data_IF_467797519331
#
_entry.id   IF_467797519331
#
_cell.length_a   1.000
_cell.length_b   1.000
_cell.length_c   1.000
_cell.angle_alpha   90.00
_cell.angle_beta   90.00
_cell.angle_gamma   90.00
#
_symmetry.space_group_name_H-M   'P 1'
#
loop_
_entity.id
_entity.type
_entity.pdbx_description
1 polymer ?
#
# COMPACT_ATOMS: atom_id res chain seq x y z
N UNK A 1 17.47 -1.29 30.08
CA UNK A 1 18.29 -0.27 29.06
C UNK A 1 18.93 0.67 29.90
N UNK A 2 20.00 1.11 29.79
CA UNK A 2 20.83 1.95 31.01
C UNK A 2 20.83 3.34 30.34
N UNK A 3 20.20 3.26 28.80
CA UNK A 3 20.17 5.12 27.77
C UNK A 3 19.19 6.04 29.08
N UNK A 4 18.16 5.85 29.40
CA UNK A 4 17.77 6.59 29.94
C UNK A 4 18.59 7.67 31.11
N UNK A 5 19.51 6.76 31.81
CA UNK A 5 20.56 7.09 32.91
C UNK A 5 21.29 7.89 32.25
N UNK A 6 21.91 7.66 31.17
CA UNK A 6 22.99 8.01 30.34
C UNK A 6 22.90 9.38 29.94
N UNK A 7 21.64 9.23 29.54
CA UNK A 7 21.26 10.78 28.68
C UNK A 7 21.03 11.79 29.30
N UNK A 8 20.11 11.02 30.72
CA UNK A 8 19.70 11.84 31.80
C UNK A 8 21.49 13.00 32.30
N UNK A 9 22.30 12.08 32.64
CA UNK A 9 23.43 13.00 32.52
C UNK A 9 24.41 13.56 31.76
N UNK A 10 23.94 13.32 30.46
CA UNK A 10 24.55 14.35 29.36
C UNK A 10 23.67 14.93 29.47
N UNK A 11 22.29 15.67 30.11
CA UNK A 11 21.41 16.97 29.26
C UNK A 11 20.57 16.28 28.41
N UNK A 12 20.61 15.14 28.72
CA UNK A 12 19.46 14.66 27.30
C UNK A 12 18.53 14.28 27.33
N UNK A 13 17.06 14.67 26.62
CA UNK A 13 15.92 14.41 26.77
C UNK A 13 15.22 13.82 25.81
N UNK A 14 14.96 12.52 25.73
CA UNK A 14 14.08 11.42 24.98
C UNK A 14 12.49 12.12 24.08
N UNK A 15 12.36 12.11 23.11
CA UNK A 15 11.49 12.29 22.27
C UNK A 15 11.24 10.82 21.63
N UNK A 16 10.03 10.99 21.01
CA UNK A 16 9.61 9.88 20.14
C UNK A 16 10.22 9.61 18.84
N UNK A 17 10.77 10.88 18.17
CA UNK A 17 11.66 11.54 17.36
C UNK A 17 13.26 10.91 17.34
N UNK A 18 13.40 10.27 18.66
CA UNK A 18 15.17 11.11 19.24
C UNK A 18 15.09 11.39 20.07
N UNK A 19 16.58 12.69 20.16
CA UNK A 19 16.70 12.98 21.34
C UNK A 19 17.17 14.27 21.38
N UNK A 20 16.96 15.59 21.89
CA UNK A 20 17.07 16.82 22.26
C UNK A 20 17.99 17.00 23.75
N UNK A 21 19.33 18.01 23.18
CA UNK A 21 19.31 18.83 24.36
C UNK A 21 18.87 19.54 24.94
N UNK A 22 18.55 19.59 26.46
CA UNK A 22 17.64 20.17 27.50
C UNK A 22 17.57 21.83 26.99
N UNK A 23 19.17 22.21 26.86
CA UNK A 23 18.98 23.54 26.71
C UNK A 23 18.53 24.23 25.29
N UNK A 24 18.12 23.55 24.40
CA UNK A 24 17.63 23.74 22.88
C UNK A 24 16.41 23.47 23.24
N UNK A 25 15.26 23.18 24.45
CA UNK A 25 14.13 23.63 24.21
C UNK A 25 13.48 24.54 25.05
N UNK A 26 12.42 24.83 23.66
CA UNK A 26 11.72 25.78 24.45
C UNK A 26 10.19 25.69 25.78
N UNK A 27 9.99 24.52 24.69
CA UNK A 27 8.99 23.94 25.44
C UNK A 27 9.07 22.24 25.36
N UNK A 28 8.45 21.65 26.43
CA UNK A 28 8.23 20.08 26.19
C UNK A 28 6.99 19.28 25.65
N UNK A 29 7.78 18.49 24.73
CA UNK A 29 6.71 18.05 23.90
C UNK A 29 5.80 16.80 24.34
N UNK A 30 5.73 16.84 25.80
CA UNK A 30 5.79 15.51 26.64
C UNK A 30 4.64 16.07 27.69
N UNK A 31 3.31 15.24 27.95
CA UNK A 31 2.32 15.19 29.02
C UNK A 31 2.76 14.62 30.05
N UNK A 32 3.68 13.69 30.58
CA UNK A 32 4.18 13.16 31.55
C UNK A 32 4.42 13.97 32.74
N UNK A 33 4.25 13.40 33.81
CA UNK A 33 3.45 13.75 35.29
C UNK A 33 5.04 14.40 35.48
N UNK A 34 6.26 14.58 35.36
CA UNK A 34 7.60 15.63 35.07
C UNK A 34 7.36 16.53 34.09
N UNK A 35 7.24 16.69 33.29
CA UNK A 35 6.85 17.78 31.74
C UNK A 35 5.46 18.82 32.27
N UNK A 36 4.76 17.91 32.77
CA UNK A 36 3.73 18.97 32.98
C UNK A 36 3.19 19.83 34.24
N UNK A 37 5.04 19.44 35.27
CA UNK A 37 4.69 20.49 36.26
C UNK A 37 5.65 21.58 35.74
N UNK A 38 6.49 21.47 35.16
CA UNK A 38 7.79 21.82 35.03
C UNK A 38 8.23 22.86 33.77
N UNK A 39 8.56 23.55 32.74
CA UNK A 39 9.16 24.20 32.04
C UNK A 39 10.92 23.52 32.13
N UNK A 40 11.40 24.20 30.62
CA UNK A 40 12.72 23.80 29.99
C UNK A 40 13.26 24.47 30.78
N UNK A 41 13.41 26.06 31.17
CA UNK A 41 13.92 26.83 31.92
C UNK A 41 14.01 26.84 33.32
N UNK A 42 13.11 26.52 33.89
CA UNK A 42 12.93 25.84 35.15
C UNK A 42 13.77 24.64 35.50
N UNK A 43 14.09 23.52 34.82
CA UNK A 43 14.58 22.55 35.06
C UNK A 43 16.11 22.91 34.42
N UNK A 44 16.36 23.73 34.08
CA UNK A 44 17.79 23.90 33.61
C UNK A 44 18.27 24.51 34.94
N UNK A 45 17.54 25.44 35.62
CA UNK A 45 17.89 26.30 37.07
C UNK A 45 18.07 25.13 38.10
N UNK A 46 17.21 24.12 37.81
CA UNK A 46 17.42 22.80 38.89
C UNK A 46 18.95 22.46 39.19
N UNK A 47 19.69 21.91 40.35
CA UNK A 47 20.90 21.16 41.20
C UNK A 47 21.01 19.96 40.27
N UNK A 48 22.37 19.80 39.37
CA UNK A 48 22.40 18.97 38.99
C UNK A 48 22.09 17.79 39.07
N UNK A 49 22.21 17.13 40.50
CA UNK A 49 21.32 16.21 40.82
C UNK A 49 19.24 15.65 40.31
N UNK A 50 19.22 16.91 40.69
CA UNK A 50 17.55 17.11 40.54
C UNK A 50 17.41 16.91 38.73
N UNK A 51 17.74 17.98 38.17
CA UNK A 51 18.12 17.89 36.89
C UNK A 51 18.15 16.55 36.25
N UNK A 52 19.54 15.91 36.93
CA UNK A 52 19.77 14.40 36.00
C UNK A 52 18.39 13.68 36.63
N UNK A 53 17.89 13.53 37.88
CA UNK A 53 16.67 12.53 38.11
C UNK A 53 15.47 13.01 37.73
N UNK A 54 14.69 14.57 37.44
CA UNK A 54 14.06 14.95 36.34
C UNK A 54 14.00 14.22 34.99
N UNK A 55 15.05 14.48 34.07
CA UNK A 55 15.59 13.90 32.63
C UNK A 55 15.14 12.09 32.65
N UNK A 56 15.83 11.70 33.90
CA UNK A 56 15.95 9.86 33.89
C UNK A 56 14.32 9.80 34.12
N UNK A 57 13.83 10.19 34.74
CA UNK A 57 12.38 10.05 35.17
C UNK A 57 11.46 10.19 33.87
N UNK A 58 11.22 11.17 33.41
CA UNK A 58 11.18 11.61 32.09
C UNK A 58 11.16 11.14 31.11
N UNK A 59 12.46 10.31 30.62
CA UNK A 59 12.90 9.26 29.31
C UNK A 59 12.75 8.03 29.95
N UNK A 60 12.55 7.78 31.30
CA UNK A 60 11.83 6.27 31.37
C UNK A 60 10.73 6.22 30.92
N UNK A 61 9.50 7.48 31.31
CA UNK A 61 8.30 7.14 31.22
C UNK A 61 7.75 7.31 29.54
N UNK A 62 9.06 7.83 28.79
CA UNK A 62 8.91 7.52 27.23
C UNK A 62 8.86 6.66 26.72
N UNK A 63 10.46 6.06 27.19
CA UNK A 63 10.61 3.91 26.99
C UNK A 63 9.38 3.92 27.43
N UNK A 64 8.64 3.65 28.49
CA UNK A 64 7.49 2.62 28.97
C UNK A 64 6.56 3.26 28.15
N UNK A 65 6.20 4.13 27.55
CA UNK A 65 4.80 4.60 26.67
C UNK A 65 5.41 4.37 25.58
N UNK A 66 6.51 4.41 25.07
CA UNK A 66 6.63 3.66 23.11
C UNK A 66 6.25 1.67 23.43
N UNK A 67 6.80 1.51 24.83
CA UNK A 67 6.44 -0.46 24.70
C UNK A 67 5.04 -0.20 24.81
N UNK A 68 3.99 0.33 25.36
CA UNK A 68 2.95 0.41 25.51
C UNK A 68 2.15 0.50 24.39
N UNK A 69 2.50 1.54 23.11
CA UNK A 69 2.33 1.81 22.03
C UNK A 69 2.48 0.46 21.11
N UNK A 70 4.20 0.18 21.57
CA UNK A 70 4.11 -1.03 20.55
C UNK A 70 2.67 -2.37 20.32
N UNK A 71 2.69 -2.50 22.09
CA UNK A 71 1.78 -3.43 22.44
C UNK A 71 0.76 -3.42 22.04
N UNK A 72 -0.43 -2.39 22.01
CA UNK A 72 -1.15 -1.79 21.28
C UNK A 72 -0.91 -2.29 20.08
N UNK A 73 -0.62 -1.64 19.24
CA UNK A 73 -0.45 -1.89 17.79
C UNK A 73 -0.20 -3.54 17.03
N UNK A 74 0.47 -3.97 18.24
CA UNK A 74 0.78 -5.55 18.11
C UNK A 74 -0.56 -5.78 17.71
N UNK A 75 -1.36 -5.76 19.14
CA UNK A 75 -2.74 -6.39 19.45
C UNK A 75 -3.83 -6.05 18.18
N UNK A 76 -3.41 -4.71 18.00
CA UNK A 76 -4.83 -4.24 16.91
C UNK A 76 -4.07 -4.38 15.24
N UNK A 77 -3.36 -5.04 15.71
CA UNK A 77 -2.28 -5.74 14.09
C UNK A 77 -1.73 -3.93 13.21
N UNK A 78 -1.49 -3.34 13.65
CA UNK A 78 -1.10 -2.13 13.29
C UNK A 78 0.66 -1.46 13.51
N UNK A 79 1.24 -2.94 13.71
CA UNK A 79 2.55 -2.71 14.18
C UNK A 79 3.53 -2.64 12.84
N UNK A 80 2.88 -2.42 11.44
CA UNK A 80 3.81 -1.98 10.43
C UNK A 80 3.31 -0.51 10.45
N UNK A 81 2.20 0.31 10.68
CA UNK A 81 2.02 1.26 10.62
C UNK A 81 2.78 2.12 11.73
N UNK A 82 3.14 1.92 12.62
CA UNK A 82 3.90 2.23 14.08
C UNK A 82 5.22 2.16 13.63
N UNK A 83 6.03 0.82 12.68
CA UNK A 83 7.01 1.27 12.34
C UNK A 83 7.47 2.24 10.94
N UNK A 84 6.38 2.09 10.89
CA UNK A 84 6.51 3.61 9.88
C UNK A 84 6.56 4.49 10.32
N UNK A 85 5.32 5.33 10.53
CA UNK A 85 5.57 6.47 11.33
C UNK A 85 7.05 6.47 12.65
N UNK A 86 7.42 5.93 12.78
CA UNK A 86 9.12 5.66 13.36
C UNK A 86 9.93 6.19 12.29
N UNK A 87 9.65 5.19 11.47
CA UNK A 87 10.63 5.70 10.35
C UNK A 87 11.23 6.51 10.06
N UNK A 88 10.83 7.54 9.74
CA UNK A 88 10.20 8.88 9.95
C UNK A 88 10.89 9.84 10.89
N UNK A 89 11.16 9.24 11.77
CA UNK A 89 11.84 9.94 12.74
C UNK A 89 13.49 10.22 12.23
N UNK A 90 14.19 9.61 11.96
CA UNK A 90 15.60 9.90 11.22
C UNK A 90 16.08 9.06 10.00
N UNK A 91 16.67 9.40 8.90
CA UNK A 91 17.39 9.13 7.55
C UNK A 91 17.68 7.56 7.89
N UNK A 92 18.42 7.07 9.35
CA UNK A 92 18.81 6.46 9.01
C UNK A 92 18.04 5.23 9.43
N UNK A 93 17.29 5.43 10.59
CA UNK A 93 16.09 4.08 10.67
C UNK A 93 14.89 4.09 9.51
N UNK A 94 14.61 5.02 8.81
CA UNK A 94 13.94 5.52 7.32
C UNK A 94 15.02 4.36 6.49
N UNK A 95 16.37 4.10 6.11
CA UNK A 95 17.40 3.50 5.72
C UNK A 95 17.11 1.94 5.95
N UNK A 96 17.11 1.74 7.40
CA UNK A 96 16.99 0.51 8.29
C UNK A 96 15.65 -0.17 7.64
N UNK A 97 14.74 0.22 7.54
CA UNK A 97 12.84 -0.24 7.26
C UNK A 97 13.56 -0.63 6.31
N UNK A 98 14.14 0.16 5.29
CA UNK A 98 13.93 -0.33 3.43
C UNK A 98 14.87 -1.28 3.54
N UNK A 99 16.01 -1.35 4.34
CA UNK A 99 16.84 -2.73 4.35
C UNK A 99 16.17 -4.04 5.15
N UNK A 100 15.10 -3.93 5.35
CA UNK A 100 13.85 -4.85 5.09
C UNK A 100 13.11 -5.65 4.55
N UNK A 101 13.71 -5.19 3.42
CA UNK A 101 12.81 -5.74 2.02
C UNK A 101 13.90 -7.10 1.59
N UNK A 102 14.98 -7.53 2.25
CA UNK A 102 16.09 -8.26 2.09
C UNK A 102 15.86 -9.39 2.61
N UNK A 103 14.79 -9.66 4.29
CA UNK A 103 14.29 -10.63 4.62
C UNK A 103 12.30 -10.38 4.36
N UNK A 104 12.45 -10.01 3.34
CA UNK A 104 10.86 -10.07 3.04
C UNK A 104 10.22 -10.92 3.14
N UNK A 105 10.89 -12.54 3.04
CA UNK A 105 10.91 -14.34 2.87
C UNK A 105 10.04 -14.69 4.21
N UNK A 106 11.25 -14.14 5.02
CA UNK A 106 11.29 -14.22 6.73
C UNK A 106 10.17 -13.56 7.08
N UNK A 107 10.02 -12.53 7.18
CA UNK A 107 9.13 -11.77 7.55
C UNK A 107 7.80 -12.16 7.12
N UNK A 108 7.27 -12.52 6.07
CA UNK A 108 6.11 -13.02 5.40
C UNK A 108 5.49 -14.33 6.29
N UNK A 109 6.78 -15.28 6.10
CA UNK A 109 6.49 -16.43 6.82
C UNK A 109 5.60 -16.82 8.21
N UNK A 110 6.27 -15.41 8.67
CA UNK A 110 6.14 -15.46 10.33
C UNK A 110 5.08 -13.95 10.76
N UNK A 111 4.69 -13.80 9.66
CA UNK A 111 3.31 -12.59 9.67
C UNK A 111 2.01 -13.38 9.72
N UNK A 112 1.13 -13.05 10.62
CA UNK A 112 -0.54 -13.43 10.43
C UNK A 112 -0.89 -13.39 9.25
N UNK A 113 -1.58 -14.28 8.70
CA UNK A 113 -2.50 -14.65 7.65
C UNK A 113 -3.55 -13.60 7.45
N UNK A 114 -4.18 -12.92 8.25
CA UNK A 114 -5.41 -12.23 8.31
C UNK A 114 -5.33 -11.20 9.77
N UNK A 115 -6.31 -9.59 9.66
CA UNK A 115 -6.02 -9.55 10.67
C UNK A 115 -7.69 -8.54 10.56
N UNK A 116 -7.74 -8.01 12.33
CA UNK A 116 -8.91 -7.49 12.57
C UNK A 116 -9.23 -6.12 11.70
N UNK A 117 -8.28 -5.48 11.51
CA UNK A 117 -8.56 -4.13 11.09
C UNK A 117 -7.91 -4.21 9.68
N UNK A 118 -8.90 -3.32 8.90
CA UNK A 118 -8.17 -2.52 7.62
C UNK A 118 -6.69 -2.07 7.59
N UNK A 119 -5.46 -2.50 6.73
CA UNK A 119 -4.57 -1.79 6.42
C UNK A 119 -4.21 -0.56 5.89
N UNK A 120 -3.10 0.39 6.56
CA UNK A 120 -3.08 1.66 5.69
C UNK A 120 -1.81 1.77 4.97
N UNK A 121 -1.56 1.58 3.91
CA UNK A 121 -1.04 2.10 2.75
C UNK A 121 -0.68 3.56 2.34
N UNK A 122 0.25 4.31 3.19
CA UNK A 122 0.94 5.66 2.87
C UNK A 122 1.89 6.12 1.62
N UNK A 123 2.84 5.13 1.42
CA UNK A 123 3.65 5.21 -0.18
C UNK A 123 4.59 3.88 -0.51
N UNK A 124 5.18 3.99 -0.91
CA UNK A 124 6.05 2.74 -1.44
C UNK A 124 6.74 1.51 -0.49
N UNK A 125 6.99 2.48 1.10
CA UNK A 125 7.73 1.72 1.71
C UNK A 125 6.28 0.16 2.33
N UNK A 126 5.31 0.73 2.25
CA UNK A 126 4.02 -0.36 2.44
C UNK A 126 4.36 -1.32 0.98
N UNK A 127 5.13 -1.86 0.06
CA UNK A 127 5.28 -2.30 -0.75
C UNK A 127 6.47 -3.62 -0.06
N UNK A 128 6.97 -3.28 1.43
CA UNK A 128 7.45 -4.33 1.53
C UNK A 128 6.70 -5.00 3.07
N UNK A 129 5.19 -4.42 2.88
CA UNK A 129 4.88 -5.28 3.62
C UNK A 129 4.21 -6.98 3.47
N UNK A 130 4.10 -7.63 4.71
CA UNK A 130 4.05 -9.07 4.31
C UNK A 130 2.52 -9.47 3.66
N UNK A 131 1.52 -8.77 3.43
CA UNK A 131 0.36 -8.97 3.13
C UNK A 131 0.87 -8.94 1.47
N UNK A 132 1.50 -7.72 0.61
CA UNK A 132 1.95 -7.66 -0.35
C UNK A 132 2.64 -8.64 -1.05
N UNK A 133 3.74 -9.04 -0.29
CA UNK A 133 4.61 -9.96 -0.61
C UNK A 133 3.69 -11.42 -0.65
N UNK A 134 3.35 -11.96 0.28
CA UNK A 134 2.55 -13.09 0.13
C UNK A 134 1.50 -12.77 -0.91
N UNK A 135 0.82 -12.01 -1.35
CA UNK A 135 -0.19 -11.96 -2.32
C UNK A 135 0.67 -11.93 -3.93
N UNK A 136 1.76 -11.30 -3.75
CA UNK A 136 2.03 -11.32 -4.87
C UNK A 136 3.09 -12.65 -5.21
N UNK A 137 3.44 -13.31 -4.28
CA UNK A 137 3.73 -14.75 -4.18
C UNK A 137 2.65 -15.72 -4.29
N UNK A 138 1.53 -15.34 -3.80
CA UNK A 138 0.55 -16.45 -4.23
C UNK A 138 0.04 -16.13 -5.49
N UNK A 139 -0.50 -14.89 -6.46
CA UNK A 139 -0.32 -14.66 -7.63
C UNK A 139 0.90 -15.50 -8.60
N UNK A 140 2.02 -15.79 -8.26
CA UNK A 140 2.68 -16.51 -8.92
C UNK A 140 2.71 -18.11 -8.80
N UNK A 141 2.85 -18.43 -8.03
CA UNK A 141 2.85 -19.69 -7.33
C UNK A 141 1.51 -20.85 -7.38
N UNK A 142 -0.06 -19.95 -7.09
CA UNK A 142 -0.95 -20.55 -6.43
C UNK A 142 -2.07 -20.29 -7.42
N UNK A 143 -2.34 -19.08 -8.11
CA UNK A 143 -3.15 -19.00 -8.71
C UNK A 143 -3.20 -18.77 -10.15
N UNK A 144 -4.09 -19.80 -10.90
CA UNK A 144 -4.60 -20.27 -11.98
C UNK A 144 -5.74 -19.51 -12.59
N UNK A 145 -5.13 -18.25 -13.77
CA UNK A 145 -6.39 -18.26 -14.52
C UNK A 145 -6.81 -18.93 -14.87
N UNK A 146 -8.50 -18.56 -15.79
CA UNK A 146 -9.59 -19.21 -15.88
C UNK A 146 -9.31 -19.95 -17.23
N UNK A 147 -9.46 -21.22 -17.12
CA UNK A 147 -9.37 -21.87 -18.70
C UNK A 147 -9.99 -21.74 -19.67
N UNK A 148 -9.58 -21.50 -20.80
CA UNK A 148 -10.44 -21.26 -22.10
C UNK A 148 -10.18 -19.83 -22.51
N UNK A 149 -10.68 -19.16 -21.14
CA UNK A 149 -10.88 -17.22 -21.52
C UNK A 149 -9.62 -16.75 -22.02
N UNK A 150 -9.88 -16.25 -23.26
CA UNK A 150 -8.78 -15.63 -24.78
C UNK A 150 -8.34 -14.49 -24.49
N UNK A 151 -9.44 -13.32 -23.62
CA UNK A 151 -9.65 -11.88 -23.73
C UNK A 151 -9.53 -11.73 -21.94
N UNK A 152 -8.33 -10.07 -21.55
CA UNK A 152 -8.21 -10.04 -20.49
C UNK A 152 -8.79 -8.69 -20.65
N UNK A 153 -9.54 -8.01 -19.73
CA UNK A 153 -10.03 -6.94 -19.35
C UNK A 153 -9.12 -6.50 -17.92
N UNK A 154 -8.30 -5.65 -18.09
CA UNK A 154 -8.23 -4.47 -17.52
C UNK A 154 -8.53 -3.12 -16.83
N UNK A 155 -8.88 -3.06 -15.45
CA UNK A 155 -9.94 -1.96 -15.13
C UNK A 155 -9.43 -1.52 -13.56
N UNK A 156 -9.11 0.08 -14.08
CA UNK A 156 -8.20 0.70 -12.56
C UNK A 156 -9.16 0.43 -11.49
N UNK A 157 -7.94 0.47 -10.31
CA UNK A 157 -8.94 0.60 -8.95
C UNK A 157 -10.18 1.66 -8.94
N UNK A 158 -10.73 1.56 -7.84
CA UNK A 158 -12.10 2.25 -7.69
C UNK A 158 -12.05 2.77 -6.46
N UNK A 159 -12.82 3.94 -5.88
CA UNK A 159 -12.86 4.26 -4.42
C UNK A 159 -13.48 3.22 -3.56
N UNK A 160 -14.70 2.86 -4.48
CA UNK A 160 -15.27 1.70 -3.69
C UNK A 160 -14.57 0.53 -3.54
N UNK A 161 -14.52 -0.60 -2.53
CA UNK A 161 -14.37 -1.90 -2.05
C UNK A 161 -14.59 -2.52 -1.87
N UNK A 162 -15.56 -3.83 -2.09
CA UNK A 162 -14.47 -4.21 -3.09
C UNK A 162 -14.86 -3.85 -4.82
N UNK A 163 -14.21 -3.65 -5.14
CA UNK A 163 -13.94 -3.26 -6.56
C UNK A 163 -15.39 -3.32 -7.73
N UNK A 164 -15.65 -5.11 -7.60
CA UNK A 164 -16.86 -5.05 -8.62
C UNK A 164 -18.24 -4.66 -7.50
N UNK A 165 -17.97 -4.27 -6.98
CA UNK A 165 -19.49 -3.36 -6.53
C UNK A 165 -19.47 -1.72 -6.95
N UNK A 166 -18.35 -1.31 -7.44
CA UNK A 166 -18.52 -0.38 -8.23
C UNK A 166 -19.19 0.28 -8.73
N UNK A 167 -19.74 1.40 -9.37
CA UNK A 167 -21.09 1.69 -10.57
C UNK A 167 -20.45 1.56 -11.42
N UNK A 168 -19.00 1.85 -11.83
CA UNK A 168 -18.62 1.72 -13.08
C UNK A 168 -18.15 0.29 -13.32
N UNK A 169 -18.00 -0.82 -12.78
CA UNK A 169 -18.20 -1.73 -12.94
C UNK A 169 -18.84 -2.69 -13.12
N UNK A 170 -20.60 -2.00 -12.79
CA UNK A 170 -21.83 -2.66 -12.79
C UNK A 170 -21.62 -2.17 -14.19
N UNK A 171 -21.73 -1.36 -14.54
CA UNK A 171 -22.05 -0.10 -16.21
C UNK A 171 -20.98 -1.31 -17.06
N UNK A 172 -19.65 -1.74 -17.29
CA UNK A 172 -19.26 -2.13 -17.83
C UNK A 172 -19.86 -3.49 -18.11
N UNK A 173 -19.76 -4.32 -16.76
CA UNK A 173 -20.83 -5.34 -16.89
C UNK A 173 -21.85 -5.54 -17.88
N UNK A 174 -22.51 -4.53 -17.47
CA UNK A 174 -24.13 -4.40 -18.37
C UNK A 174 -23.70 -4.65 -19.95
N UNK A 175 -22.74 -3.75 -20.20
CA UNK A 175 -22.62 -3.57 -21.48
C UNK A 175 -22.01 -4.67 -22.56
N UNK A 176 -20.98 -5.48 -21.70
CA UNK A 176 -20.43 -6.86 -21.69
C UNK A 176 -21.49 -8.03 -22.05
N UNK A 177 -22.94 -8.18 -20.84
CA UNK A 177 -23.82 -8.79 -21.11
C UNK A 177 -24.13 -8.52 -22.34
N UNK A 178 -24.65 -7.34 -22.94
CA UNK A 178 -25.28 -7.15 -24.28
C UNK A 178 -24.92 -7.73 -24.95
N UNK A 179 -23.89 -7.28 -25.19
CA UNK A 179 -22.53 -7.32 -26.29
C UNK A 179 -22.00 -8.42 -26.72
N UNK A 180 -21.92 -9.75 -25.81
CA UNK A 180 -21.20 -10.74 -25.91
C UNK A 180 -21.89 -11.57 -25.09
N UNK A 181 -22.60 -12.74 -25.83
CA UNK A 181 -23.43 -13.70 -25.27
C UNK A 181 -22.32 -15.01 -24.61
N UNK A 182 -22.47 -15.29 -23.78
CA UNK A 182 -21.40 -15.64 -22.57
C UNK A 182 -20.38 -15.53 -22.10
N UNK A 183 -20.25 -14.14 -22.21
CA UNK A 183 -19.51 -13.12 -22.06
C UNK A 183 -17.81 -13.66 -20.69
N UNK A 184 -19.16 -14.14 -19.80
CA UNK A 184 -17.88 -15.01 -18.87
C UNK A 184 -17.10 -15.77 -19.10
N UNK A 185 -17.02 -16.40 -19.80
CA UNK A 185 -16.31 -17.39 -20.65
C UNK A 185 -15.37 -16.60 -21.37
N UNK A 186 -15.53 -15.93 -22.07
CA UNK A 186 -14.67 -14.84 -22.73
C UNK A 186 -13.82 -14.57 -22.09
N UNK A 187 -14.22 -13.50 -21.19
CA UNK A 187 -13.46 -12.03 -21.18
C UNK A 187 -12.64 -12.52 -19.20
N UNK A 188 -11.64 -12.58 -18.73
CA UNK A 188 -11.05 -12.79 -17.82
C UNK A 188 -11.21 -11.18 -17.49
N UNK A 189 -11.51 -10.74 -16.25
CA UNK A 189 -11.85 -9.53 -15.33
C UNK A 189 -10.77 -9.54 -14.72
N UNK A 190 -10.34 -8.31 -14.68
CA UNK A 190 -8.43 -7.93 -13.66
C UNK A 190 -9.04 -6.60 -13.35
N UNK A 191 -8.68 -6.05 -12.30
CA UNK A 191 -8.46 -5.06 -11.76
C UNK A 191 -6.86 -4.57 -11.95
N UNK A 192 -6.40 -3.37 -12.24
CA UNK A 192 -4.83 -3.05 -11.59
C UNK A 192 -4.65 -1.70 -10.23
N UNK A 193 -3.86 -2.33 -9.44
CA UNK A 193 -4.49 -2.11 -7.87
C UNK A 193 -3.34 -1.67 -7.05
N UNK A 194 -3.10 -0.56 -6.64
CA UNK A 194 -2.17 -0.38 -5.65
C UNK A 194 -2.34 -0.71 -4.28
N UNK A 195 -0.93 -0.98 -3.38
CA UNK A 195 -0.21 -1.90 -4.23
C UNK A 195 0.23 -2.87 -4.29
N UNK A 196 -1.16 -3.99 -4.46
CA UNK A 196 -1.12 -5.35 -5.18
C UNK A 196 -0.91 -5.42 -6.91
N UNK A 197 -0.85 -4.66 -7.53
CA UNK A 197 -0.84 -4.83 -8.96
C UNK A 197 -2.15 -5.93 -9.70
N UNK A 198 -2.17 -6.61 -10.15
CA UNK A 198 -3.41 -7.09 -10.63
C UNK A 198 -4.14 -8.01 -9.67
N UNK A 199 -5.54 -8.00 -9.55
CA UNK A 199 -6.49 -8.31 -8.46
C UNK A 199 -7.50 -8.50 -9.66
N UNK A 200 -7.60 -10.43 -9.80
CA UNK A 200 -8.61 -10.73 -10.53
C UNK A 200 -9.73 -10.89 -9.76
N UNK A 201 -11.07 -10.58 -10.35
CA UNK A 201 -12.48 -10.11 -9.75
C UNK A 201 -12.57 -11.15 -8.67
N UNK A 202 -12.40 -12.87 -8.97
CA UNK A 202 -12.61 -13.90 -8.27
C UNK A 202 -11.82 -13.31 -6.85
N UNK A 203 -10.66 -12.65 -6.46
CA UNK A 203 -10.19 -12.33 -5.47
C UNK A 203 -10.71 -11.22 -4.66
N UNK A 204 -11.34 -10.21 -4.93
CA UNK A 204 -10.94 -9.18 -4.63
C UNK A 204 -11.58 -8.83 -3.64
N UNK A 205 -12.89 -10.03 -2.90
CA UNK A 205 -13.17 -9.61 -1.83
C UNK A 205 -12.43 -10.40 -0.57
N UNK A 206 -10.91 -10.67 -0.90
CA UNK A 206 -10.14 -11.57 -0.06
C UNK A 206 -9.38 -10.58 0.70
N UNK A 207 -9.48 -11.09 1.86
CA UNK A 207 -8.78 -9.83 2.89
C UNK A 207 -6.64 -10.33 1.93
N UNK A 208 -6.35 -9.21 1.86
CA UNK A 208 -6.51 -7.96 2.51
C UNK A 208 -6.98 -7.00 1.21
N UNK A 209 -7.49 -7.49 0.03
CA UNK A 209 -7.73 -6.87 -1.18
C UNK A 209 -9.22 -5.66 -0.66
N UNK A 210 -9.57 -5.99 0.00
CA UNK A 210 -11.05 -4.85 0.09
C UNK A 210 -10.73 -4.34 1.38
N UNK A 211 -10.26 -4.67 2.18
CA UNK A 211 -9.59 -3.91 3.69
C UNK A 211 -7.96 -3.50 3.98
N UNK A 212 -8.40 -2.33 3.04
CA UNK A 212 -7.22 -1.38 2.61
C UNK A 212 -7.36 0.44 2.98
N UNK A 213 -6.84 1.20 3.33
CA UNK A 213 -6.79 2.57 2.61
C UNK A 213 -5.55 2.84 1.94
N UNK A 214 -5.39 3.76 1.17
CA UNK A 214 -4.36 3.88 0.55
C UNK A 214 -4.06 5.07 -0.02
N UNK A 215 -3.05 6.62 -0.02
CA UNK A 215 -2.94 7.23 -0.47
C UNK A 215 -3.31 7.87 -1.89
N UNK A 216 -3.89 8.49 -2.69
CA UNK A 216 -4.23 8.76 -3.76
C UNK A 216 -3.78 9.99 -4.40
N UNK A 217 -3.65 10.34 -5.56
CA UNK A 217 -2.58 9.34 -6.23
C UNK A 217 -1.39 8.36 -5.87
N UNK A 218 -1.13 7.10 -6.40
CA UNK A 218 0.01 6.76 -6.15
C UNK A 218 1.29 7.57 -6.18
N UNK A 219 2.51 7.39 -5.37
CA UNK A 219 3.60 7.59 -5.59
C UNK A 219 4.25 7.18 -6.66
N UNK A 220 5.40 7.40 -7.58
CA UNK A 220 6.18 6.85 -8.54
C UNK A 220 6.48 5.44 -8.00
N UNK A 221 7.15 4.92 -7.14
CA UNK A 221 7.69 3.71 -6.61
C UNK A 221 6.62 2.79 -6.63
N UNK A 222 5.47 3.35 -5.91
CA UNK A 222 3.97 2.05 -6.35
C UNK A 222 3.45 1.67 -7.67
N UNK A 223 3.55 2.90 -8.25
CA UNK A 223 3.25 3.11 -9.86
C UNK A 223 4.16 2.40 -10.60
N UNK A 224 5.23 2.12 -10.28
CA UNK A 224 6.50 1.34 -11.40
C UNK A 224 6.13 -0.17 -10.63
N UNK A 225 5.94 -0.29 -9.16
CA UNK A 225 5.78 -2.17 -8.68
C UNK A 225 4.63 -2.03 -9.77
N UNK A 226 3.02 -1.76 -9.55
CA UNK A 226 2.16 -2.31 -10.27
C UNK A 226 2.68 -2.49 -11.58
N UNK A 227 3.07 -1.79 -12.59
CA UNK A 227 2.95 -1.95 -13.68
C UNK A 227 4.32 -3.07 -14.26
N UNK A 228 5.23 -3.29 -13.05
CA UNK A 228 5.65 -4.36 -13.42
C UNK A 228 5.08 -5.71 -13.22
N UNK A 229 4.13 -5.73 -11.71
CA UNK A 229 3.26 -6.84 -11.69
C UNK A 229 2.22 -6.78 -13.03
N UNK A 230 1.72 -5.95 -13.33
CA UNK A 230 0.76 -5.96 -14.53
C UNK A 230 1.79 -6.65 -15.68
N UNK A 231 3.01 -6.29 -16.39
CA UNK A 231 3.69 -6.99 -17.42
C UNK A 231 3.96 -8.63 -17.00
N UNK A 232 4.41 -9.12 -15.26
CA UNK A 232 4.52 -10.19 -14.98
C UNK A 232 3.29 -11.10 -15.18
N UNK A 233 2.31 -10.19 -15.27
CA UNK A 233 0.80 -10.99 -14.92
C UNK A 233 0.14 -11.38 -16.29
N UNK A 234 0.61 -10.45 -17.56
CA UNK A 234 0.31 -10.53 -18.60
C UNK A 234 1.83 -11.95 -19.69
N UNK A 235 2.53 -11.84 -18.77
CA UNK A 235 3.80 -12.76 -19.36
C UNK A 235 3.73 -14.22 -19.18
N UNK A 236 2.68 -14.46 -17.93
CA UNK A 236 2.19 -16.30 -17.33
C UNK A 236 1.03 -16.29 -18.24
N UNK A 237 0.38 -15.32 -18.69
CA UNK A 237 -1.16 -15.85 -19.37
C UNK A 237 -1.09 -15.74 -20.67
N UNK A 238 -1.53 -16.68 -21.82
CA UNK A 238 -1.65 -16.85 -23.22
C UNK A 238 -3.28 -16.13 -23.92
N UNK A 239 -3.23 -14.91 -22.98
CA UNK A 239 -4.71 -13.93 -23.48
C UNK A 239 -4.01 -13.89 -24.85
N UNK A 240 -4.99 -13.99 -26.32
CA UNK A 240 -5.08 -13.28 -27.16
C UNK A 240 -5.40 -12.04 -27.50
N UNK A 241 -6.20 -11.34 -26.68
CA UNK A 241 -6.40 -9.82 -26.24
C UNK A 241 -6.11 -9.34 -25.04
N UNK A 242 -5.80 -8.17 -25.12
CA UNK A 242 -5.70 -7.14 -23.70
C UNK A 242 -7.00 -5.53 -23.96
N UNK A 243 -7.97 -5.83 -23.46
CA UNK A 243 -8.73 -4.37 -23.04
C UNK A 243 -7.94 -3.68 -22.23
N UNK A 244 -7.88 -2.61 -22.36
CA UNK A 244 -6.65 -1.83 -20.55
C UNK A 244 -7.69 -0.29 -20.59
N UNK A 245 -8.46 -0.23 -19.42
CA UNK A 245 -9.14 0.73 -19.11
C UNK A 245 -8.02 1.62 -18.69
N UNK A 246 -7.74 2.96 -18.98
CA UNK A 246 -6.53 4.00 -18.52
C UNK A 246 -7.50 4.74 -17.83
N UNK A 247 -7.02 4.98 -16.48
CA UNK A 247 -6.88 6.02 -15.43
C UNK A 247 -6.19 7.00 -15.08
N UNK A 248 -5.97 8.01 -16.31
CA UNK A 248 -4.91 8.54 -16.67
C UNK A 248 -4.64 9.60 -15.29
N UNK A 249 -5.20 10.04 -14.45
CA UNK A 249 -5.43 10.77 -13.15
C UNK A 249 -4.19 10.03 -12.26
N UNK A 250 -4.69 8.98 -11.99
CA UNK A 250 -3.85 8.33 -10.81
C UNK A 250 -2.96 7.63 -11.70
N UNK A 251 -3.15 7.23 -12.18
CA UNK A 251 -1.77 6.18 -13.02
C UNK A 251 -0.79 6.63 -13.89
N UNK A 252 -1.00 7.98 -14.82
CA UNK A 252 -0.67 8.39 -15.72
C UNK A 252 -0.32 7.63 -16.52
N UNK A 253 0.91 7.34 -17.28
CA UNK A 253 1.25 6.49 -18.43
C UNK A 253 1.91 5.59 -18.17
N UNK A 254 2.59 5.05 -16.82
CA UNK A 254 3.60 3.91 -16.60
C UNK A 254 2.77 2.74 -16.57
N UNK A 255 2.06 2.76 -16.24
CA UNK A 255 1.05 0.74 -16.17
C UNK A 255 0.43 0.91 -17.38
N UNK A 256 0.14 1.91 -18.20
CA UNK A 256 -0.49 1.85 -19.66
C UNK A 256 0.71 1.58 -20.47
N UNK A 257 2.04 2.12 -20.63
CA UNK A 257 2.48 1.75 -21.36
C UNK A 257 3.62 0.48 -21.15
N UNK A 258 3.39 -0.20 -19.85
CA UNK A 258 3.60 -1.62 -19.38
C UNK A 258 2.99 -2.46 -20.17
N UNK A 259 1.55 -2.45 -19.82
CA UNK A 259 1.00 -3.05 -20.13
C UNK A 259 0.75 -3.16 -21.88
N UNK A 260 0.92 -2.26 -23.00
CA UNK A 260 1.61 -1.68 -23.96
C UNK A 260 2.51 -2.73 -24.96
N UNK A 261 3.24 -2.09 -23.83
CA UNK A 261 4.88 -3.15 -24.29
C UNK A 261 4.75 -4.46 -23.77
N UNK A 262 4.43 -5.06 -22.81
CA UNK A 262 4.51 -6.57 -22.65
C UNK A 262 3.31 -7.04 -23.56
N UNK A 263 1.82 -6.61 -24.05
CA UNK A 263 1.36 -6.94 -25.07
C UNK A 263 1.89 -6.85 -26.40
N UNK A 264 2.39 -5.86 -26.84
CA UNK A 264 3.62 -5.61 -28.15
C UNK A 264 4.31 -7.06 -27.96
N UNK A 265 5.43 -7.29 -27.36
CA UNK A 265 6.08 -8.64 -26.79
C UNK A 265 5.87 -9.84 -27.36
N UNK A 266 4.45 -9.99 -26.55
CA UNK A 266 3.72 -11.10 -27.23
C UNK A 266 3.06 -11.19 -27.95
N UNK A 267 2.74 -10.22 -28.70
CA UNK A 267 2.04 -10.02 -30.18
C UNK A 267 0.37 -10.06 -29.76
N UNK A 268 0.11 -10.13 -28.47
CA UNK A 268 -1.72 -9.88 -27.84
C UNK A 268 -2.03 -8.54 -28.70
N UNK A 269 -3.22 -8.72 -29.25
CA UNK A 269 -4.28 -7.39 -29.67
C UNK A 269 -4.20 -6.69 -28.41
N UNK A 270 -4.03 -5.47 -28.19
CA UNK A 270 -4.05 -4.80 -27.52
C UNK A 270 -5.19 -3.42 -28.10
N UNK A 271 -5.81 -3.28 -27.06
CA UNK A 271 -6.97 -1.90 -27.18
C UNK A 271 -7.37 -1.19 -26.06
N UNK A 272 -7.10 0.20 -26.46
CA UNK A 272 -6.92 1.21 -25.03
C UNK A 272 -7.92 1.73 -25.14
N UNK A 273 -8.97 1.99 -23.98
CA UNK A 273 -9.61 3.08 -23.90
C UNK A 273 -9.39 3.65 -22.43
N UNK A 274 -9.82 5.20 -22.58
CA UNK A 274 -9.26 5.91 -21.67
C UNK A 274 -10.85 6.22 -20.74
N UNK A 275 -10.79 6.62 -18.88
CA UNK A 275 -11.41 6.74 -18.28
C UNK A 275 -11.61 7.75 -18.27
N UNK A 276 -12.91 8.21 -19.35
CA UNK A 276 -13.64 10.21 -18.81
C UNK A 276 -14.23 10.05 -17.80
N UNK A 277 -14.44 11.82 -17.76
CA UNK A 277 -15.13 12.08 -16.62
C UNK A 277 -16.69 11.55 -17.08
N UNK A 278 -17.35 11.06 -18.42
CA UNK A 278 -18.66 10.54 -18.36
C UNK A 278 -18.41 9.03 -18.53
N UNK A 279 -18.59 8.69 -17.79
CA UNK A 279 -19.14 6.90 -18.20
C UNK A 279 -19.51 6.79 -19.42
N UNK A 280 -20.66 7.43 -19.90
CA UNK A 280 -21.12 7.05 -21.32
C UNK A 280 -20.69 6.64 -22.38
N UNK A 281 -19.31 8.01 -22.30
CA UNK A 281 -18.49 7.98 -23.46
C UNK A 281 -17.35 6.57 -23.34
N UNK A 282 -16.53 6.44 -22.43
CA UNK A 282 -16.34 5.57 -22.07
C UNK A 282 -17.14 4.12 -22.40
N UNK A 283 -18.07 3.81 -21.97
CA UNK A 283 -19.06 2.85 -22.20
C UNK A 283 -19.77 2.71 -24.27
N UNK A 284 -19.79 3.95 -24.60
CA UNK A 284 -19.89 3.38 -26.06
C UNK A 284 -18.52 3.05 -27.00
N UNK A 285 -17.34 3.71 -26.54
CA UNK A 285 -15.80 2.78 -26.93
C UNK A 285 -15.98 1.56 -27.02
N UNK A 286 -16.51 1.42 -25.37
CA UNK A 286 -15.87 -0.28 -25.00
C UNK A 286 -17.05 -0.99 -26.20
N UNK A 287 -18.29 -0.76 -26.40
CA UNK A 287 -19.48 -1.11 -27.38
C UNK A 287 -18.22 -1.79 -28.54
N UNK A 288 -18.34 -0.26 -29.28
CA UNK A 288 -17.18 -0.16 -30.90
C UNK A 288 -16.31 -1.42 -30.62
N UNK A 289 -15.21 -1.44 -29.41
CA UNK A 289 -14.37 -2.03 -29.21
C UNK A 289 -14.34 -3.66 -29.19
N UNK A 290 -15.71 -4.28 -28.63
CA UNK A 290 -16.58 -5.25 -28.46
C UNK A 290 -16.91 -5.74 -29.80
N UNK A 291 -17.72 -4.91 -30.75
CA UNK A 291 -18.50 -5.15 -31.99
C UNK A 291 -17.02 -5.64 -33.02
N UNK A 292 -15.75 -4.62 -33.19
CA UNK A 292 -14.98 -5.09 -34.56
C UNK A 292 -14.54 -6.45 -34.19
N UNK A 293 -14.56 -7.06 -33.62
CA UNK A 293 -14.33 -8.88 -33.22
C UNK A 293 -15.58 -9.61 -33.56
N UNK A 294 -16.84 -9.06 -33.62
CA UNK A 294 -18.08 -10.36 -33.81
C UNK A 294 -17.84 -10.40 -35.35
N UNK A 295 -17.25 -9.58 -36.24
CA UNK A 295 -17.09 -9.63 -37.64
C UNK A 295 -16.09 -10.45 -38.05
N UNK A 296 -15.20 -10.77 -37.44
CA UNK A 296 -13.96 -12.04 -38.54
C UNK A 296 -13.95 -13.45 -37.58
N UNK A 297 -14.90 -14.10 -37.14
CA UNK A 297 -15.19 -15.32 -36.83
C UNK A 297 -16.24 -15.62 -37.86
#
# INVERSE_FOLDING_TARGET
>A
SAAYAIYAREKRYMTEYGTSKLNDLDYFPCSCPKCVKMTPKEVLELPQNERQAFLAEHNLYVCITELKRIKKAIKEGRLWEHLEIRAHGHPALLQAVKKLKKYEEFIERHSPLTKRRGIFFFNSLGLLRPEVVRYRKRMIYRYTPPMGVENLMLIPQTKTKPFHKSKIFKEIMKVLKRETENFMDKFHICFYVAPFGVIPTELDEVYPLSQYEITVPPDEETRDYVARQVIEYINRTNYKRVIFIHDEENWGAKVFNACKKACLKKEISFSHLKLEDEIKELLERLKEVLRKNVTKS
#
